data_IF_848511854833
#
_entry.id   IF_848511854833
#
_cell.length_a   1.000
_cell.length_b   1.000
_cell.length_c   1.000
_cell.angle_alpha   90.00
_cell.angle_beta   90.00
_cell.angle_gamma   90.00
#
_symmetry.space_group_name_H-M   'P 1'
#
loop_
_entity.id
_entity.type
_entity.pdbx_description
1 polymer ?
#
# COMPACT_ATOMS: atom_id res chain seq x y z
N UNK A 1 13.38 19.63 -2.24
CA UNK A 1 13.34 18.67 -2.54
C UNK A 1 11.64 17.99 -3.01
N UNK A 2 10.77 18.21 -4.15
CA UNK A 2 9.48 18.13 -3.85
C UNK A 2 9.29 16.74 -4.36
N UNK A 3 7.83 16.65 -3.81
CA UNK A 3 7.49 14.95 -3.80
C UNK A 3 6.27 15.14 -4.07
N UNK A 4 6.05 14.54 -5.19
CA UNK A 4 4.38 14.13 -6.46
C UNK A 4 3.93 13.03 -5.30
N UNK A 5 2.38 12.82 -5.18
CA UNK A 5 1.39 11.75 -4.73
C UNK A 5 2.03 10.68 -5.82
N UNK A 6 1.29 9.42 -5.57
CA UNK A 6 1.07 8.61 -6.33
C UNK A 6 0.04 8.18 -7.15
N UNK A 7 0.30 7.81 -7.92
CA UNK A 7 -0.81 7.83 -9.19
C UNK A 7 -0.70 6.39 -9.73
N UNK A 8 -1.86 5.73 -9.85
CA UNK A 8 -2.16 4.31 -10.15
C UNK A 8 -1.94 4.35 -12.04
N UNK A 9 -0.64 2.97 -12.48
CA UNK A 9 -0.31 3.37 -13.58
C UNK A 9 -1.18 3.31 -14.60
N UNK A 10 -2.59 2.50 -14.44
CA UNK A 10 -3.64 2.12 -15.26
C UNK A 10 -4.92 3.20 -15.57
N UNK A 11 -5.38 4.14 -14.65
CA UNK A 11 -6.03 4.44 -14.90
C UNK A 11 -5.52 6.38 -14.23
N UNK A 12 -4.51 6.49 -13.76
CA UNK A 12 -3.79 7.74 -13.41
C UNK A 12 -4.99 8.60 -12.07
N UNK A 13 -5.61 7.98 -11.30
CA UNK A 13 -5.85 8.46 -9.84
C UNK A 13 -4.91 8.12 -8.98
N UNK A 14 -4.88 9.34 -8.31
CA UNK A 14 -4.29 9.06 -6.85
C UNK A 14 -4.68 7.76 -6.55
N UNK A 15 -3.94 7.16 -5.53
CA UNK A 15 -3.50 5.66 -4.21
C UNK A 15 -3.87 6.81 -3.23
N UNK A 16 -4.62 5.86 -2.66
CA UNK A 16 -5.02 5.91 -1.61
C UNK A 16 -4.62 5.40 -0.50
N UNK A 17 -3.84 5.86 0.90
CA UNK A 17 -3.46 4.92 2.08
C UNK A 17 -4.54 4.11 2.96
N UNK A 18 -4.23 2.31 2.86
CA UNK A 18 -5.39 1.90 3.72
C UNK A 18 -4.59 0.96 4.10
N UNK A 19 -5.27 0.12 5.55
CA UNK A 19 -4.88 -0.60 6.32
C UNK A 19 -5.54 -1.57 6.37
N UNK A 20 -4.69 -2.90 6.47
CA UNK A 20 -5.55 -4.19 6.00
C UNK A 20 -5.42 -5.19 7.19
N UNK A 21 -5.92 -5.44 7.76
CA UNK A 21 -6.35 -6.81 9.39
C UNK A 21 -6.06 -7.91 8.55
N UNK A 22 -5.31 -8.24 8.90
CA UNK A 22 -4.63 -9.74 8.92
C UNK A 22 -4.96 -11.07 9.55
N UNK A 23 -5.71 -11.83 9.57
CA UNK A 23 -6.04 -13.07 9.96
C UNK A 23 -5.32 -13.14 11.35
N UNK A 24 -3.30 -12.97 11.23
CA UNK A 24 -2.73 -13.21 12.45
C UNK A 24 -3.21 -11.74 13.39
N UNK A 25 -4.48 -10.79 13.10
CA UNK A 25 -4.32 -9.95 14.03
C UNK A 25 -3.25 -8.43 13.72
N UNK A 26 -2.30 -8.91 12.72
CA UNK A 26 -1.49 -7.60 12.43
C UNK A 26 -2.45 -6.83 11.23
N UNK A 27 -1.60 -5.53 10.97
CA UNK A 27 -1.83 -4.57 9.99
C UNK A 27 -0.97 -4.53 8.67
N UNK A 28 -1.25 -4.48 7.63
CA UNK A 28 -0.64 -3.99 6.56
C UNK A 28 -1.05 -2.70 5.83
N UNK A 29 0.02 -1.63 5.88
CA UNK A 29 -0.58 -0.32 5.16
C UNK A 29 -0.26 -0.90 3.62
N UNK A 30 -1.55 -0.25 2.88
CA UNK A 30 -1.58 -0.17 1.31
C UNK A 30 -1.55 1.37 0.72
N UNK A 31 -1.23 1.25 -0.20
CA UNK A 31 -1.41 2.28 -1.70
C UNK A 31 -2.63 1.77 -2.21
N UNK A 32 -4.05 1.44 -1.78
CA UNK A 32 -4.83 1.40 -3.00
C UNK A 32 -5.43 2.46 -4.18
N UNK A 33 -5.70 2.05 -5.22
CA UNK A 33 -6.32 2.17 -6.43
C UNK A 33 -8.10 2.55 -5.96
N UNK A 34 -8.36 3.72 -5.95
CA UNK A 34 -10.32 3.78 -5.46
C UNK A 34 -11.11 3.07 -6.52
N UNK A 35 -10.07 2.96 -8.13
CA UNK A 35 -10.87 2.16 -9.13
C UNK A 35 -10.71 0.64 -9.12
N UNK A 36 -10.29 0.05 -7.66
CA UNK A 36 -9.92 -1.02 -7.90
C UNK A 36 -9.00 -1.65 -8.84
N UNK A 37 -7.88 -1.12 -9.51
CA UNK A 37 -6.93 -1.41 -10.41
C UNK A 37 -6.22 -2.09 -10.03
N UNK A 38 -5.87 -2.10 -8.47
CA UNK A 38 -4.56 -2.77 -7.64
C UNK A 38 -4.76 -2.00 -6.53
N UNK A 39 -3.51 -2.56 -5.66
CA UNK A 39 -2.71 -1.86 -4.65
C UNK A 39 -1.19 -2.31 -4.46
N UNK A 40 -0.38 -1.28 -3.87
CA UNK A 40 1.35 -1.17 -3.63
C UNK A 40 0.93 -1.47 -2.10
N UNK A 41 1.78 -2.70 -1.06
CA UNK A 41 2.20 -2.64 -0.11
C UNK A 41 3.13 -1.69 0.31
N UNK A 42 2.65 -0.89 1.23
CA UNK A 42 3.49 0.72 1.20
C UNK A 42 4.64 -0.09 2.70
N UNK A 43 5.84 0.39 2.48
CA UNK A 43 6.85 -0.18 3.19
C UNK A 43 6.95 0.58 4.54
N UNK A 44 6.79 -0.16 5.77
CA UNK A 44 6.93 0.20 6.92
C UNK A 44 8.07 0.71 7.51
N UNK A 45 8.45 1.50 8.49
CA UNK A 45 9.95 1.78 8.73
C UNK A 45 9.95 0.08 9.81
N UNK A 46 11.40 -0.27 9.59
CA UNK A 46 11.68 -1.76 9.57
C UNK A 46 11.37 -2.74 8.92
N UNK A 47 10.58 -2.57 8.03
CA UNK A 47 10.57 -3.60 6.98
C UNK A 47 9.41 -4.84 7.34
N UNK A 48 8.95 -4.76 8.91
CA UNK A 48 8.53 -5.93 9.17
C UNK A 48 6.99 -6.40 8.28
N UNK A 49 6.57 -5.72 7.85
CA UNK A 49 5.38 -6.13 6.56
C UNK A 49 6.20 -6.59 5.36
N UNK A 50 7.39 -6.56 5.11
CA UNK A 50 7.92 -7.08 3.82
C UNK A 50 8.52 -8.11 4.09
N UNK A 51 9.01 -8.85 5.35
CA UNK A 51 9.06 -9.79 5.69
C UNK A 51 8.27 -11.48 4.90
N UNK A 52 8.95 -12.07 4.60
CA UNK A 52 8.68 -13.69 4.09
C UNK A 52 8.14 -14.54 4.97
N UNK A 53 6.78 -14.72 4.44
CA UNK A 53 6.14 -15.97 5.96
C UNK A 53 7.35 -17.21 4.94
N UNK A 54 7.47 -17.70 6.16
CA UNK A 54 8.36 -19.26 6.21
C UNK A 54 7.42 -19.97 6.19
#
# INVERSE_FOLDING_TARGET
>A
MEVHAITCGKCGTELTHVNIEKEDGTTVGVAECSNGCGKIKSPMCCGHDMAAAD
#
